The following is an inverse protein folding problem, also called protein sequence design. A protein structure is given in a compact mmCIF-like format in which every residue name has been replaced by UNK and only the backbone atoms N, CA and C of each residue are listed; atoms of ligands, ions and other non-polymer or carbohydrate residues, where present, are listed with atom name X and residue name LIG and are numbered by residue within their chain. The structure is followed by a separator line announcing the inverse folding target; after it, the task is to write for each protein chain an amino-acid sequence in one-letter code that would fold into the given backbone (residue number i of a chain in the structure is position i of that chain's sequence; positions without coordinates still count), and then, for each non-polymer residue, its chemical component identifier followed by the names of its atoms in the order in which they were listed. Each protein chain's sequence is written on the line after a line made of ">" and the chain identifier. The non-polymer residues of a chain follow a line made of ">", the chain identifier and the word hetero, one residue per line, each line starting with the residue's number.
data_IF_803655993900
#
_entry.id   IF_803655993900
#
_cell.length_a   1.000
_cell.length_b   1.000
_cell.length_c   1.000
_cell.angle_alpha   90.00
_cell.angle_beta   90.00
_cell.angle_gamma   90.00
#
_symmetry.space_group_name_H-M   'P 1'
#
loop_
_entity.id
_entity.type
_entity.pdbx_description
1 polymer ?
#
# COMPACT_ATOMS: atom_id res chain seq x y z
N UNK A 1 23.98 14.49 -0.13
CA UNK A 1 24.10 13.75 0.10
C UNK A 1 23.65 13.68 -0.18
N UNK A 2 24.17 13.46 0.81
CA UNK A 2 23.46 12.84 1.04
C UNK A 2 23.00 12.94 0.11
N UNK A 3 24.09 12.49 0.81
CA UNK A 3 23.07 12.20 0.68
C UNK A 3 22.74 11.73 0.24
N UNK A 4 22.96 11.18 0.52
CA UNK A 4 22.49 11.16 0.61
C UNK A 4 22.52 10.55 0.10
N UNK A 5 22.34 10.43 0.23
CA UNK A 5 21.97 10.69 -0.13
C UNK A 5 21.92 10.13 -0.95
N UNK A 6 22.19 9.88 -0.19
CA UNK A 6 21.56 9.76 -1.02
C UNK A 6 21.80 9.23 -1.36
N UNK A 7 21.63 9.05 -1.26
CA UNK A 7 21.12 8.68 -1.82
C UNK A 7 21.37 8.36 -2.28
N UNK A 8 21.76 7.68 -1.46
CA UNK A 8 21.65 7.76 -1.55
C UNK A 8 21.48 7.44 -1.94
N UNK A 9 21.95 7.24 -1.83
CA UNK A 9 21.34 7.00 -1.70
C UNK A 9 21.15 6.76 -2.08
N UNK A 10 21.25 6.74 -2.30
CA UNK A 10 21.14 6.71 -1.91
C UNK A 10 20.97 5.85 -2.17
N UNK A 11 21.51 5.64 -1.77
CA UNK A 11 20.91 5.84 -1.42
C UNK A 11 20.74 5.59 -1.20
N UNK A 12 21.28 5.36 -0.62
CA UNK A 12 20.18 5.20 -0.83
C UNK A 12 20.10 4.36 -0.33
N UNK A 13 20.43 4.17 -0.26
CA UNK A 13 19.75 4.82 -0.30
C UNK A 13 19.93 4.49 -0.42
N UNK A 14 19.86 3.96 0.22
CA UNK A 14 19.11 4.20 0.37
C UNK A 14 19.30 3.62 0.32
N UNK A 15 19.89 3.48 0.85
CA UNK A 15 19.19 3.56 0.91
C UNK A 15 19.34 3.37 1.02
N UNK A 16 19.88 2.69 1.39
CA UNK A 16 19.24 3.56 1.39
C UNK A 16 18.74 3.07 1.61
N UNK A 17 19.09 2.74 2.37
CA UNK A 17 18.71 2.89 2.86
C UNK A 17 18.47 2.26 2.74
N UNK A 18 18.40 2.12 3.28
CA UNK A 18 17.64 2.09 3.78
C UNK A 18 17.48 1.94 4.48
N UNK A 19 17.35 1.67 5.04
CA UNK A 19 16.65 2.38 5.15
C UNK A 19 16.84 1.90 5.71
N UNK A 20 16.68 2.51 7.09
CA UNK A 20 16.18 2.43 7.50
C UNK A 20 15.36 2.48 8.29
N UNK A 21 15.75 2.22 8.84
CA UNK A 21 14.60 2.68 9.35
C UNK A 21 14.84 3.08 10.08
N UNK A 22 14.47 3.44 10.55
CA UNK A 22 13.81 4.21 10.11
C UNK A 22 13.81 4.62 10.01
N UNK A 23 14.31 4.02 9.81
CA UNK A 23 14.15 5.04 9.34
C UNK A 23 13.73 4.42 8.59
N UNK A 24 12.82 4.61 8.94
CA UNK A 24 12.40 3.97 8.19
C UNK A 24 12.24 4.90 7.47
N UNK A 25 12.26 3.99 7.39
CA UNK A 25 12.12 3.81 6.26
C UNK A 25 10.90 4.52 5.73
N UNK A 26 10.75 5.45 5.74
CA UNK A 26 9.96 6.28 5.17
C UNK A 26 9.73 6.27 4.24
N UNK A 27 9.00 6.76 3.18
CA UNK A 27 9.28 7.21 2.03
C UNK A 27 9.82 8.25 1.64
N UNK A 28 11.01 7.88 1.46
CA UNK A 28 12.19 9.43 1.25
C UNK A 28 11.72 10.06 -0.36
N UNK A 29 11.84 11.38 -0.46
CA UNK A 29 11.96 11.69 -1.42
C UNK A 29 10.59 12.56 -2.02
N UNK A 30 10.09 12.59 -3.18
CA UNK A 30 9.19 13.30 -3.44
C UNK A 30 7.80 12.10 -4.16
N UNK A 31 7.79 11.32 -4.00
CA UNK A 31 7.23 10.23 -4.66
C UNK A 31 6.12 9.74 -3.15
N UNK A 32 4.50 9.97 -2.86
CA UNK A 32 4.53 9.64 -2.19
C UNK A 32 3.10 8.80 -2.70
N UNK A 33 3.06 7.35 -1.49
CA UNK A 33 1.75 6.97 -1.82
C UNK A 33 0.62 7.06 -1.69
N UNK A 34 -0.65 6.86 -1.92
CA UNK A 34 -1.48 7.47 -1.54
C UNK A 34 -2.70 6.42 -2.74
N UNK A 35 -4.13 6.07 -1.75
CA UNK A 35 -4.81 5.64 -2.14
C UNK A 35 -6.18 6.43 -2.35
N UNK A 36 -6.60 6.41 -3.22
CA UNK A 36 -7.95 6.95 -2.96
C UNK A 36 -9.69 6.17 -3.20
N UNK A 37 -10.35 6.15 -2.06
CA UNK A 37 -11.56 5.49 -2.28
C UNK A 37 -12.21 6.15 -2.87
N UNK A 38 -12.91 4.95 -4.22
CA UNK A 38 -13.71 5.81 -5.66
C UNK A 38 -15.00 5.88 -4.88
N UNK A 39 -15.38 5.43 -3.92
CA UNK A 39 -16.51 5.78 -3.69
C UNK A 39 -17.29 7.09 -3.21
N UNK A 40 -16.13 7.73 -2.43
CA UNK A 40 -16.41 9.32 -1.87
C UNK A 40 -15.41 9.76 -2.03
N UNK A 41 -14.70 9.50 -2.83
CA UNK A 41 -13.25 10.51 -2.97
C UNK A 41 -12.54 10.62 -2.20
N UNK A 42 -12.29 9.92 -0.76
CA UNK A 42 -11.42 10.09 0.36
C UNK A 42 -10.14 9.64 0.10
N UNK A 43 -9.05 10.53 -0.49
CA UNK A 43 -7.73 10.08 -0.52
C UNK A 43 -6.70 9.84 0.86
N UNK A 44 -6.41 8.81 0.82
CA UNK A 44 -5.67 8.16 1.63
C UNK A 44 -4.36 7.68 1.98
N UNK A 45 -3.14 8.70 2.63
CA UNK A 45 -1.94 8.77 2.55
C UNK A 45 -1.36 7.31 2.84
N UNK A 46 -0.54 6.36 2.74
CA UNK A 46 -0.02 5.82 3.05
C UNK A 46 1.25 6.30 3.71
N UNK A 47 0.96 6.23 5.35
CA UNK A 47 1.89 6.93 5.93
C UNK A 47 3.27 5.79 6.84
N UNK A 48 2.40 4.55 6.35
CA UNK A 48 3.05 3.76 7.15
C UNK A 48 3.57 2.03 6.38
N UNK A 49 4.24 1.38 6.49
CA UNK A 49 4.51 0.01 6.02
C UNK A 49 4.96 -0.97 6.89
N UNK A 50 3.94 -2.23 6.87
CA UNK A 50 2.85 -2.21 5.88
C UNK A 50 1.83 -1.52 6.25
N UNK A 51 1.02 -1.60 5.51
CA UNK A 51 -0.09 -0.47 5.72
C UNK A 51 -1.37 -1.71 5.23
N UNK A 52 -2.08 -1.43 6.88
CA UNK A 52 -3.16 -2.83 6.47
C UNK A 52 -4.78 -2.26 6.09
N UNK A 53 -5.79 -2.82 5.71
CA UNK A 53 -6.92 -1.97 5.50
C UNK A 53 -7.44 -2.99 5.73
N UNK A 54 -8.58 -3.03 6.67
CA UNK A 54 -9.84 -3.62 6.74
C UNK A 54 -11.04 -3.24 7.44
N UNK A 55 -12.08 -4.39 7.86
CA UNK A 55 -12.98 -3.54 8.10
C UNK A 55 -13.27 -2.67 9.90
N UNK A 56 -12.25 -3.68 10.82
CA UNK A 56 -12.40 -3.36 12.42
C UNK A 56 -10.73 -3.23 12.29
N UNK A 57 -9.77 -3.83 11.65
CA UNK A 57 -8.89 -3.85 12.18
C UNK A 57 -7.60 -2.99 11.45
N UNK A 58 -6.69 -2.50 11.05
CA UNK A 58 -5.48 -1.55 10.11
C UNK A 58 -5.50 -0.16 10.12
N UNK A 59 -4.53 0.22 9.71
CA UNK A 59 -4.15 1.56 9.18
C UNK A 59 -5.68 2.67 8.81
N UNK A 60 -6.08 1.63 7.68
CA UNK A 60 -7.33 2.47 7.25
C UNK A 60 -8.26 1.62 7.25
N UNK A 61 -9.27 1.83 8.02
CA UNK A 61 -10.95 0.97 8.45
C UNK A 61 -12.08 1.44 7.28
N UNK A 62 -12.97 0.98 7.09
CA UNK A 62 -13.92 0.95 6.50
C UNK A 62 -15.30 -0.16 7.22
N UNK A 63 -15.83 0.93 7.93
CA UNK A 63 -16.20 -0.32 9.05
C UNK A 63 -17.56 -0.47 8.49
N UNK A 64 -18.57 0.75 8.17
CA UNK A 64 -19.55 0.54 6.88
C UNK A 64 -19.72 -0.66 6.25
N UNK A 65 -18.68 -1.35 5.20
CA UNK A 65 -18.80 -1.96 4.35
C UNK A 65 -18.95 -3.18 5.14
N UNK A 66 -19.70 -4.32 5.37
CA UNK A 66 -19.79 -5.86 5.83
C UNK A 66 -19.32 -6.75 5.02
N UNK A 67 -19.00 -6.10 3.95
CA UNK A 67 -18.43 -7.32 2.72
C UNK A 67 -16.97 -7.14 3.11
N UNK A 68 -16.03 -6.12 3.46
CA UNK A 68 -14.83 -6.06 4.00
C UNK A 68 -14.58 -7.05 5.24
N UNK A 69 -13.61 -7.67 5.31
CA UNK A 69 -12.73 -8.78 6.24
C UNK A 69 -12.57 -7.84 7.26
N UNK A 70 -12.31 -8.10 8.66
CA UNK A 70 -11.39 -7.78 9.60
C UNK A 70 -10.63 -6.89 9.42
N UNK A 71 -9.38 -7.53 8.93
CA UNK A 71 -8.15 -7.19 7.93
C UNK A 71 -7.89 -7.91 7.03
N UNK A 72 -8.27 -7.22 5.85
CA UNK A 72 -8.81 -7.99 4.42
C UNK A 72 -7.21 -7.68 3.62
N UNK A 73 -6.68 -6.90 3.68
CA UNK A 73 -5.61 -6.70 2.70
C UNK A 73 -4.18 -6.18 3.11
N UNK A 74 -3.13 -5.87 2.85
CA UNK A 74 -2.22 -4.92 3.20
C UNK A 74 -1.77 -4.50 1.76
N UNK A 75 -0.87 -3.19 2.56
CA UNK A 75 0.54 -3.06 1.12
C UNK A 75 1.72 -2.97 1.85
N UNK A 76 2.56 -3.27 0.82
CA UNK A 76 4.08 -3.62 1.39
C UNK A 76 4.77 -3.11 0.43
N UNK A 77 5.96 -2.83 0.87
CA UNK A 77 6.84 -2.32 0.38
C UNK A 77 8.46 -2.89 0.31
N UNK A 78 8.80 -3.66 -0.71
CA UNK A 78 10.47 -4.30 -1.11
C UNK A 78 10.69 -4.47 -2.54
N UNK A 79 11.94 -4.57 -2.35
CA UNK A 79 12.71 -4.44 -4.04
C UNK A 79 12.33 -3.70 -4.35
N UNK A 80 12.34 -2.48 -4.59
CA UNK A 80 12.06 -1.05 -4.44
C UNK A 80 10.68 -0.49 -5.28
N UNK A 81 9.70 -1.55 -4.78
CA UNK A 81 8.24 -1.42 -5.20
C UNK A 81 7.00 -1.68 -4.23
N UNK A 82 6.11 -1.18 -4.66
CA UNK A 82 4.76 -1.72 -3.41
C UNK A 82 3.74 -2.78 -4.15
N UNK A 83 3.32 -3.65 -3.02
CA UNK A 83 2.62 -4.70 -3.58
C UNK A 83 1.23 -4.68 -2.91
N UNK A 84 0.56 -5.34 -3.31
CA UNK A 84 -0.77 -5.56 -2.84
C UNK A 84 -0.78 -7.28 -2.34
N UNK A 85 -1.11 -7.31 -0.94
CA UNK A 85 -1.43 -8.47 -0.58
C UNK A 85 -2.56 -9.19 0.40
N UNK A 86 -3.32 -10.28 0.03
CA UNK A 86 -4.68 -10.52 0.55
C UNK A 86 -4.22 -11.45 2.06
N UNK A 87 -5.24 -11.02 2.75
CA UNK A 87 -5.11 -11.46 4.34
C UNK A 87 -5.76 -12.70 4.30
N UNK A 88 -5.84 -13.33 3.54
CA UNK A 88 -6.99 -14.37 3.55
C UNK A 88 -8.60 -13.92 3.63
N UNK A 89 -8.78 -12.90 2.88
CA UNK A 89 -10.30 -12.32 3.12
C UNK A 89 -11.05 -12.93 2.53
N UNK A 90 -12.75 -13.19 3.21
CA UNK A 90 -13.32 -14.12 2.70
C UNK A 90 -14.33 -13.67 1.42
N UNK A 91 -14.04 -12.02 1.05
CA UNK A 91 -14.64 -11.82 -0.10
C UNK A 91 -13.52 -11.22 -1.13
N UNK A 92 -12.33 -11.70 -0.97
CA UNK A 92 -10.80 -11.84 -1.94
C UNK A 92 -10.60 -10.22 -1.78
N UNK A 93 -9.63 -9.88 -2.59
CA UNK A 93 -9.07 -8.60 -3.61
C UNK A 93 -8.58 -8.56 -4.51
N UNK A 94 -9.20 -7.75 -5.41
CA UNK A 94 -8.46 -7.76 -6.71
C UNK A 94 -7.13 -6.48 -6.78
N UNK A 95 -7.15 -6.53 -7.83
CA UNK A 95 -5.66 -5.79 -8.60
C UNK A 95 -5.81 -5.53 -9.88
N UNK A 96 -6.36 -4.64 -10.65
CA UNK A 96 -6.27 -4.69 -12.28
C UNK A 96 -7.16 -6.13 -12.37
N UNK A 97 -8.47 -5.72 -11.80
CA UNK A 97 -9.33 -6.84 -12.38
C UNK A 97 -9.18 -8.05 -11.87
N UNK A 98 -7.73 -8.76 -11.40
CA UNK A 98 -6.83 -10.24 -11.30
C UNK A 98 -7.14 -9.99 -9.32
N UNK A 99 -8.23 -11.60 -9.56
CA UNK A 99 -8.14 -11.89 -8.04
C UNK A 99 -6.46 -12.43 -7.44
N UNK A 100 -6.51 -11.64 -6.06
CA UNK A 100 -5.31 -12.30 -5.79
C UNK A 100 -5.49 -13.23 -4.87
N UNK A 101 -4.96 -14.49 -4.87
CA UNK A 101 -4.98 -16.00 -4.29
C UNK A 101 -4.18 -15.36 -2.44
N UNK A 102 -5.10 -15.81 -1.49
CA UNK A 102 -4.38 -15.65 0.07
C UNK A 102 -2.91 -15.57 0.49
N UNK A 103 -2.76 -14.68 0.17
CA UNK A 103 -0.94 -14.53 0.81
C UNK A 103 -0.09 -14.39 -0.53
N UNK A 104 -0.76 -14.00 -1.46
CA UNK A 104 -0.23 -14.06 -2.35
C UNK A 104 0.33 -12.30 -3.01
N UNK A 105 1.15 -11.61 -3.46
CA UNK A 105 1.64 -10.16 -3.57
C UNK A 105 1.35 -10.06 -5.06
N UNK A 106 0.66 -9.04 -5.49
CA UNK A 106 0.67 -8.58 -7.39
C UNK A 106 1.46 -7.06 -6.51
N UNK A 107 2.33 -6.63 -7.99
CA UNK A 107 3.12 -5.35 -7.96
C UNK A 107 1.83 -4.35 -8.07
N UNK A 108 2.30 -2.72 -7.55
CA UNK A 108 1.26 -1.74 -7.49
C UNK A 108 1.85 -0.87 -8.16
N UNK A 109 0.93 -0.43 -9.42
CA UNK A 109 1.62 0.70 -10.59
C UNK A 109 0.70 1.85 -10.36
N UNK A 110 1.41 3.40 -10.87
CA UNK A 110 0.32 4.14 -11.02
C UNK A 110 -1.06 3.99 -11.59
N UNK A 111 -1.54 4.52 -10.91
CA UNK A 111 -3.27 4.65 -11.08
C UNK A 111 -3.69 3.29 -10.99
N UNK A 112 -3.36 2.00 -10.71
CA UNK A 112 -3.48 0.42 -10.53
C UNK A 112 -5.25 0.84 -9.83
N UNK A 113 -5.86 -0.19 -10.16
CA UNK A 113 -7.47 -0.13 -9.40
C UNK A 113 -7.22 -1.31 -8.23
N UNK A 114 -7.77 -0.74 -6.99
CA UNK A 114 -8.14 -2.02 -5.94
C UNK A 114 -9.56 -1.76 -6.13
N UNK A 115 -9.64 -3.36 -5.57
CA UNK A 115 -10.68 -3.38 -5.26
C UNK A 115 -11.19 -4.52 -3.91
N UNK A 116 -11.49 -4.37 -2.60
CA UNK A 116 -11.61 -4.93 -1.63
C UNK A 116 -13.08 -5.48 -1.54
N UNK A 117 -13.55 -6.68 -1.32
CA UNK A 117 -14.68 -7.45 -1.95
C UNK A 117 -15.38 -6.61 -2.81
N UNK A 118 -15.79 -5.79 -2.62
CA UNK A 118 -16.87 -4.43 -3.37
C UNK A 118 -16.65 -3.12 -3.44
N UNK A 119 -15.43 -3.12 -2.38
CA UNK A 119 -15.24 -1.65 -2.30
C UNK A 119 -13.95 -1.51 -3.31
N UNK A 120 -14.20 -0.47 -4.16
CA UNK A 120 -13.10 0.38 -4.79
C UNK A 120 -11.84 1.61 -4.74
N UNK A 121 -10.70 1.23 -5.16
CA UNK A 121 -9.53 2.06 -4.60
C UNK A 121 -8.85 2.22 -5.86
N UNK A 122 -8.59 3.06 -5.97
CA UNK A 122 -7.22 3.30 -6.60
C UNK A 122 -6.25 3.91 -6.18
N UNK A 123 -4.64 3.54 -6.77
CA UNK A 123 -3.73 3.47 -5.88
C UNK A 123 -3.04 4.64 -6.92
N UNK A 124 -2.31 5.42 -6.49
CA UNK A 124 -1.65 6.77 -7.23
C UNK A 124 -0.19 6.94 -6.49
N UNK A 125 0.90 7.28 -6.99
CA UNK A 125 2.01 7.87 -6.54
C UNK A 125 2.24 9.44 -7.02
N UNK A 126 2.45 10.11 -6.31
CA UNK A 126 1.87 11.72 -6.37
C UNK A 126 3.59 12.53 -5.86
#
# INVERSE_FOLDING_TARGET
>A
KPSIERFDAKAAVQHEGVYDPLRRQQCAGSVKPVITRLSNGERIYIRCLPFTIGRTEGDYIIPENPAISRRHAMIVFHNGGYYMRDLDSANHTYVGGKELGAGCEVPLIQGERLRLANEELQFNLE
#
